data_IF_133273738825
#
_entry.id   IF_133273738825
#
_cell.length_a   1.000
_cell.length_b   1.000
_cell.length_c   1.000
_cell.angle_alpha   90.00
_cell.angle_beta   90.00
_cell.angle_gamma   90.00
#
_symmetry.space_group_name_H-M   'P 1'
#
loop_
_entity.id
_entity.type
_entity.pdbx_description
1 polymer ?
#
# COMPACT_ATOMS: atom_id res chain seq x y z
N UNK A 1 18.71 -1.42 6.17
CA UNK A 1 17.63 -1.13 6.27
C UNK A 1 16.98 -1.58 7.61
N UNK A 2 16.65 -0.70 8.87
CA UNK A 2 16.64 -0.92 9.81
C UNK A 2 15.43 -2.31 10.18
N UNK A 3 15.38 -2.78 11.33
CA UNK A 3 14.67 -3.37 11.41
C UNK A 3 13.08 -2.88 11.33
N UNK A 4 12.73 -1.74 12.31
CA UNK A 4 11.33 -1.14 12.07
C UNK A 4 11.44 -0.71 10.96
N UNK A 5 11.93 -0.80 10.02
CA UNK A 5 11.39 0.04 8.15
C UNK A 5 10.65 -1.28 7.61
N UNK A 6 11.55 -2.45 7.94
CA UNK A 6 10.49 -3.77 7.65
C UNK A 6 9.26 -3.81 8.36
N UNK A 7 9.52 -3.78 9.41
CA UNK A 7 8.23 -4.10 10.23
C UNK A 7 6.83 -2.90 10.31
N UNK A 8 7.04 -1.95 9.57
CA UNK A 8 6.38 -0.88 9.18
C UNK A 8 6.05 -1.24 7.44
N UNK A 9 6.94 -1.31 6.15
CA UNK A 9 6.52 -1.68 5.50
C UNK A 9 5.80 -3.06 5.64
N UNK A 10 6.35 -3.34 6.12
CA UNK A 10 4.98 -5.10 6.30
C UNK A 10 3.62 -4.80 6.59
N UNK A 11 3.57 -3.65 7.94
CA UNK A 11 2.48 -3.45 8.39
C UNK A 11 1.41 -2.52 7.41
N UNK A 12 2.08 -1.40 6.57
CA UNK A 12 1.39 -1.07 5.80
C UNK A 12 0.65 -1.70 3.95
N UNK A 13 1.87 -3.25 4.12
CA UNK A 13 1.16 -3.31 2.75
C UNK A 13 0.03 -4.56 2.98
N UNK A 14 0.31 -5.06 4.49
CA UNK A 14 -0.86 -5.77 5.09
C UNK A 14 -2.37 -5.09 4.69
N UNK A 15 -2.31 -3.76 5.10
CA UNK A 15 -3.54 -2.72 5.08
C UNK A 15 -3.72 -2.53 3.24
N UNK A 16 -2.87 -2.88 2.63
CA UNK A 16 -3.24 -2.54 1.95
C UNK A 16 -4.06 -3.21 0.74
N UNK A 17 -3.38 -4.68 1.30
CA UNK A 17 -4.24 -5.71 1.13
C UNK A 17 -5.40 -5.76 1.36
N UNK A 18 -5.85 -5.94 2.59
CA UNK A 18 -7.07 -5.64 3.30
C UNK A 18 -7.85 -4.64 2.14
N UNK A 19 -7.58 -3.44 2.19
CA UNK A 19 -8.09 -2.29 1.61
C UNK A 19 -8.67 -3.13 -0.23
N UNK A 20 -7.68 -3.51 -0.62
CA UNK A 20 -8.18 -4.68 -1.97
C UNK A 20 -9.06 -4.95 -2.11
N UNK A 21 -9.12 -6.27 -0.71
CA UNK A 21 -10.00 -7.34 -0.79
C UNK A 21 -11.22 -6.06 -0.72
N UNK A 22 -11.61 -5.22 0.11
CA UNK A 22 -12.51 -4.86 0.51
C UNK A 22 -13.08 -3.69 -0.85
N UNK A 23 -12.43 -3.56 -1.34
CA UNK A 23 -12.73 -2.72 -2.90
C UNK A 23 -13.16 -4.06 -3.80
N UNK A 24 -12.62 -5.55 -3.64
CA UNK A 24 -12.67 -6.69 -4.63
C UNK A 24 -14.38 -6.87 -3.92
N UNK A 25 -14.62 -6.87 -2.94
CA UNK A 25 -15.97 -7.45 -2.37
C UNK A 25 -17.21 -6.25 -2.56
N UNK A 26 -16.97 -4.80 -1.88
CA UNK A 26 -18.23 -4.07 -2.06
C UNK A 26 -17.74 -3.19 -3.35
N UNK A 27 -16.98 -3.11 -3.86
CA UNK A 27 -16.71 -1.97 -4.76
C UNK A 27 -15.77 -1.12 -4.06
N UNK A 28 -15.56 -0.12 -5.07
CA UNK A 28 -15.05 1.10 -4.75
C UNK A 28 -15.71 2.45 -4.47
N UNK A 29 -15.87 2.73 -3.26
CA UNK A 29 -16.39 3.74 -2.51
C UNK A 29 -15.92 4.50 -1.94
N UNK A 30 -16.14 6.38 -1.93
CA UNK A 30 -15.29 7.36 -1.56
C UNK A 30 -14.54 7.19 -0.23
N UNK A 31 -14.90 6.57 0.34
CA UNK A 31 -14.74 6.20 1.84
C UNK A 31 -13.41 5.36 2.04
N UNK A 32 -13.26 4.14 1.10
CA UNK A 32 -12.30 3.19 0.55
C UNK A 32 -11.33 4.40 -0.48
N UNK A 33 -11.82 5.02 -1.53
CA UNK A 33 -10.83 6.17 -1.92
C UNK A 33 -9.90 6.37 -0.57
N UNK A 34 -10.69 7.17 0.08
CA UNK A 34 -10.17 7.94 0.67
C UNK A 34 -8.66 7.25 1.46
N UNK A 35 -9.64 5.96 2.38
CA UNK A 35 -8.39 5.28 2.64
C UNK A 35 -7.01 4.31 1.70
N UNK A 36 -7.45 4.25 0.62
CA UNK A 36 -6.52 4.62 -0.29
C UNK A 36 -5.40 5.36 -0.19
N UNK A 37 -5.99 6.66 -0.40
CA UNK A 37 -4.92 8.02 -0.70
C UNK A 37 -4.54 7.74 0.80
N UNK A 38 -4.98 7.95 1.87
CA UNK A 38 -4.21 8.06 3.17
C UNK A 38 -3.11 6.74 3.41
N UNK A 39 -3.22 5.93 2.64
CA UNK A 39 -2.22 5.06 2.69
C UNK A 39 -1.74 4.94 2.22
N UNK A 40 -1.55 5.34 0.43
CA UNK A 40 -0.24 5.95 -0.24
C UNK A 40 0.79 6.96 -0.15
N UNK A 41 -0.29 8.11 0.80
CA UNK A 41 0.84 9.15 1.67
C UNK A 41 1.36 8.37 2.34
N UNK A 42 1.10 7.35 3.44
CA UNK A 42 2.72 7.29 4.38
C UNK A 42 2.91 5.95 3.74
N UNK A 43 2.72 5.40 2.59
CA UNK A 43 4.17 4.89 1.94
C UNK A 43 4.92 5.30 1.54
N UNK A 44 4.68 6.92 0.64
CA UNK A 44 5.56 7.74 0.04
C UNK A 44 6.21 8.58 1.16
N UNK A 45 5.92 8.69 2.06
CA UNK A 45 6.39 9.15 3.57
C UNK A 45 7.63 8.02 4.40
N UNK A 46 7.28 7.09 3.88
CA UNK A 46 8.07 5.88 4.19
C UNK A 46 9.04 5.63 2.78
N UNK A 47 9.40 5.70 1.61
CA UNK A 47 9.73 5.64 0.58
C UNK A 47 9.22 3.80 0.35
N UNK A 48 8.40 3.40 0.65
CA UNK A 48 7.87 1.78 0.46
C UNK A 48 7.15 2.09 -1.00
N UNK A 49 8.00 1.42 -1.97
CA UNK A 49 7.12 1.13 -3.23
C UNK A 49 6.14 0.70 -3.12
N UNK A 50 5.45 0.81 -4.38
CA UNK A 50 3.42 0.26 -4.21
C UNK A 50 4.49 -1.29 -5.16
N UNK A 51 4.09 -2.36 -4.62
CA UNK A 51 4.50 -3.67 -5.79
C UNK A 51 3.52 -3.71 -6.64
N UNK A 52 2.27 -3.07 -6.49
CA UNK A 52 1.39 -3.53 -8.05
C UNK A 52 2.08 -2.31 -9.08
N UNK A 53 2.92 -1.38 -9.02
CA UNK A 53 3.81 -0.64 -9.59
C UNK A 53 5.20 -0.66 -10.13
N UNK A 54 5.66 -2.07 -9.47
CA UNK A 54 7.04 -2.48 -9.70
C UNK A 54 7.35 -3.26 -10.54
N UNK A 55 7.87 -3.22 -12.13
CA UNK A 55 8.08 -4.51 -12.65
C UNK A 55 8.82 -5.11 -12.08
N UNK A 56 9.28 -6.47 -12.50
CA UNK A 56 9.90 -7.65 -11.69
C UNK A 56 11.21 -7.44 -11.18
N UNK A 57 12.00 -6.49 -11.95
CA UNK A 57 13.20 -5.94 -11.54
C UNK A 57 13.12 -5.20 -10.04
N UNK A 58 11.74 -4.65 -9.81
CA UNK A 58 11.37 -3.72 -8.36
C UNK A 58 11.70 -2.57 -8.87
N UNK A 59 11.35 -1.55 -10.17
CA UNK A 59 11.63 -0.64 -10.48
C UNK A 59 10.38 0.31 -10.39
N UNK A 60 9.75 1.33 -9.73
CA UNK A 60 8.83 1.84 -10.57
C UNK A 60 8.42 2.52 -11.68
N UNK A 61 7.03 1.72 -12.58
CA UNK A 61 6.83 2.10 -14.00
C UNK A 61 6.03 3.00 -14.51
#
# INVERSE_FOLDING_TARGET
MKLINKIRAWNLNRKQADLKKEIELYGMSDELLEKQVALNIKRNEHDIPDKTKLNDEGFVQ
#
